data_IF_977827303934
#
_entry.id   IF_977827303934
#
_cell.length_a   1.000
_cell.length_b   1.000
_cell.length_c   1.000
_cell.angle_alpha   90.00
_cell.angle_beta   90.00
_cell.angle_gamma   90.00
#
_symmetry.space_group_name_H-M   'P 1'
#
loop_
_entity.id
_entity.type
_entity.pdbx_description
1 polymer ?
#
# COMPACT_ATOMS: atom_id res chain seq x y z
N UNK A 1 42.86 -48.10 -24.13
CA UNK A 1 41.74 -47.18 -23.87
C UNK A 1 40.92 -47.20 -23.12
N UNK A 2 40.75 -47.25 -22.31
CA UNK A 2 39.51 -47.05 -20.72
C UNK A 2 39.85 -46.79 -19.79
N UNK A 3 40.63 -45.92 -19.64
CA UNK A 3 40.77 -44.85 -18.41
C UNK A 3 40.11 -43.46 -18.31
N UNK A 4 40.36 -43.17 -19.81
CA UNK A 4 40.20 -41.71 -20.11
C UNK A 4 38.67 -41.03 -20.27
N UNK A 5 37.93 -41.87 -20.10
CA UNK A 5 36.81 -41.28 -19.52
C UNK A 5 35.47 -41.32 -18.28
N UNK A 6 36.98 -41.53 -17.35
CA UNK A 6 35.58 -41.53 -15.83
C UNK A 6 36.28 -40.30 -15.36
N UNK A 7 37.57 -39.43 -16.05
CA UNK A 7 37.87 -38.51 -15.42
C UNK A 7 37.58 -37.11 -15.48
N UNK A 8 36.58 -37.45 -16.70
CA UNK A 8 36.12 -36.22 -17.48
C UNK A 8 35.27 -36.16 -16.93
N UNK A 9 34.04 -37.24 -16.21
CA UNK A 9 32.87 -37.55 -15.19
C UNK A 9 32.89 -36.51 -14.15
N UNK A 10 34.16 -37.05 -13.17
CA UNK A 10 34.54 -36.58 -11.86
C UNK A 10 34.53 -35.06 -12.24
N UNK A 11 35.56 -34.58 -13.08
CA UNK A 11 35.71 -33.18 -13.31
C UNK A 11 34.01 -32.24 -13.71
N UNK A 12 33.92 -32.91 -14.35
CA UNK A 12 32.08 -32.11 -14.43
C UNK A 12 31.47 -32.49 -13.17
N UNK A 13 31.54 -32.92 -12.36
CA UNK A 13 30.24 -33.21 -11.58
C UNK A 13 31.21 -32.70 -10.16
N UNK A 14 32.30 -32.52 -10.23
CA UNK A 14 33.51 -31.32 -9.05
C UNK A 14 33.36 -29.64 -9.54
N UNK A 15 33.06 -29.64 -10.70
CA UNK A 15 32.87 -27.58 -11.13
C UNK A 15 31.22 -27.79 -10.54
N UNK A 16 30.51 -28.26 -11.01
CA UNK A 16 28.74 -28.17 -10.64
C UNK A 16 28.65 -28.30 -8.95
N UNK A 17 29.62 -28.91 -8.33
CA UNK A 17 29.31 -28.73 -7.38
C UNK A 17 29.82 -27.56 -6.65
N UNK A 18 31.09 -27.19 -7.17
CA UNK A 18 31.68 -26.02 -6.40
C UNK A 18 30.68 -24.79 -7.11
N UNK A 19 30.10 -24.61 -8.18
CA UNK A 19 29.25 -23.46 -8.44
C UNK A 19 27.75 -23.46 -7.47
N UNK A 20 27.59 -24.44 -7.06
CA UNK A 20 26.35 -24.48 -6.24
C UNK A 20 26.63 -24.56 -5.39
N UNK A 21 27.79 -24.47 -4.58
CA UNK A 21 28.35 -24.32 -2.97
C UNK A 21 28.38 -22.64 -2.86
N UNK A 22 29.06 -22.21 -3.68
CA UNK A 22 29.17 -20.72 -3.77
C UNK A 22 27.83 -19.87 -4.16
N UNK A 23 27.10 -20.13 -4.63
CA UNK A 23 24.96 -20.21 -4.72
C UNK A 23 24.48 -19.97 -3.35
N UNK A 24 24.96 -20.59 -2.98
CA UNK A 24 24.33 -21.07 -1.28
C UNK A 24 24.64 -20.37 -0.16
N UNK A 25 26.24 -20.21 -0.11
CA UNK A 25 26.94 -19.18 0.64
C UNK A 25 26.44 -17.91 0.30
N UNK A 26 26.16 -17.23 -1.23
CA UNK A 26 25.66 -15.77 -1.46
C UNK A 26 24.28 -15.92 -1.06
N UNK A 27 23.70 -16.94 -1.10
CA UNK A 27 22.03 -16.69 -0.06
C UNK A 27 21.87 -16.51 0.86
N UNK A 28 23.24 -17.56 1.79
CA UNK A 28 23.36 -17.06 3.32
C UNK A 28 23.52 -16.28 4.14
N UNK A 29 24.55 -15.17 3.06
CA UNK A 29 25.11 -13.82 2.85
C UNK A 29 24.14 -13.27 2.72
N UNK A 30 23.28 -13.26 1.44
CA UNK A 30 21.56 -12.23 1.65
C UNK A 30 20.66 -12.64 2.67
N UNK A 31 20.97 -13.70 2.94
CA UNK A 31 19.49 -14.11 4.73
C UNK A 31 20.01 -13.45 5.49
N UNK A 32 21.21 -13.67 5.94
CA UNK A 32 21.70 -12.83 7.18
C UNK A 32 21.85 -11.29 7.34
N UNK A 33 21.85 -10.24 5.93
CA UNK A 33 22.26 -9.16 5.39
C UNK A 33 20.52 -8.47 6.14
N UNK A 34 19.75 -9.22 5.35
CA UNK A 34 18.23 -9.28 4.92
C UNK A 34 17.79 -9.27 6.74
N UNK A 35 18.06 -10.12 7.49
CA UNK A 35 17.78 -10.61 8.62
C UNK A 35 17.87 -8.99 9.88
N UNK A 36 19.68 -8.63 9.33
CA UNK A 36 19.92 -7.33 10.26
C UNK A 36 19.03 -6.12 9.66
N UNK A 37 19.32 -6.10 8.74
CA UNK A 37 17.95 -5.18 7.66
C UNK A 37 16.85 -4.67 8.54
N UNK A 38 16.32 -5.76 9.04
CA UNK A 38 14.93 -6.68 9.24
C UNK A 38 14.86 -5.62 11.32
N UNK A 39 15.98 -5.93 11.44
CA UNK A 39 16.13 -5.45 12.94
C UNK A 39 15.66 -4.36 13.20
N UNK A 40 14.64 -3.82 14.28
CA UNK A 40 14.28 -2.12 14.93
C UNK A 40 15.45 -1.35 15.14
N UNK A 41 16.50 -2.00 15.44
CA UNK A 41 18.06 -1.34 15.79
C UNK A 41 18.73 -0.77 14.55
N UNK A 42 17.99 -1.48 13.68
CA UNK A 42 18.98 -1.18 12.34
C UNK A 42 18.08 -0.32 11.12
N UNK A 43 17.06 -0.09 12.11
CA UNK A 43 15.96 0.68 11.49
C UNK A 43 14.68 0.36 10.40
N UNK A 44 14.66 -1.09 10.59
CA UNK A 44 13.86 -1.95 10.25
C UNK A 44 12.82 -2.30 11.18
N UNK A 45 11.56 -3.08 10.49
CA UNK A 45 10.28 -3.20 10.96
C UNK A 45 10.13 -4.24 12.66
N UNK A 46 11.04 -5.19 12.29
CA UNK A 46 10.86 -5.82 13.30
C UNK A 46 11.77 -5.92 14.77
N UNK A 47 11.48 -6.45 15.69
CA UNK A 47 11.93 -6.13 16.96
C UNK A 47 12.94 -7.10 17.34
N UNK A 48 14.15 -7.02 17.57
CA UNK A 48 15.81 -8.06 17.28
C UNK A 48 14.99 -9.60 18.14
N UNK A 49 14.33 -9.30 19.18
CA UNK A 49 13.73 -10.71 19.53
C UNK A 49 12.75 -11.34 18.93
N UNK A 50 12.26 -10.76 18.14
CA UNK A 50 11.18 -11.35 17.01
C UNK A 50 12.01 -11.94 15.61
N UNK A 51 13.31 -11.61 15.47
CA UNK A 51 14.20 -12.10 14.23
C UNK A 51 14.05 -13.28 13.76
N UNK A 52 13.66 -14.42 15.24
CA UNK A 52 14.01 -15.39 15.18
C UNK A 52 12.42 -16.07 14.29
N UNK A 53 11.70 -15.56 14.10
CA UNK A 53 10.70 -15.45 13.36
C UNK A 53 10.55 -15.19 11.99
N UNK A 54 11.44 -15.05 10.85
CA UNK A 54 11.81 -14.80 10.02
C UNK A 54 12.92 -16.27 9.04
N UNK A 55 11.87 -17.17 8.77
CA UNK A 55 11.78 -18.08 8.23
C UNK A 55 12.18 -17.98 6.26
N UNK A 56 13.41 -19.15 6.10
CA UNK A 56 13.35 -18.95 4.36
C UNK A 56 13.26 -20.92 3.96
N UNK A 57 12.93 -20.90 3.20
CA UNK A 57 12.98 -22.21 2.61
C UNK A 57 13.99 -22.91 2.12
N UNK A 58 14.26 -24.10 1.61
CA UNK A 58 15.96 -24.00 1.27
C UNK A 58 16.42 -23.56 0.37
N UNK A 59 17.76 -23.54 -0.59
CA UNK A 59 18.33 -23.03 -1.45
C UNK A 59 18.02 -23.95 -2.74
N UNK A 60 17.21 -23.72 -3.58
CA UNK A 60 17.69 -24.27 -5.33
C UNK A 60 17.63 -23.96 -6.37
N UNK A 61 18.51 -24.55 -6.95
CA UNK A 61 19.08 -23.69 -7.93
C UNK A 61 18.40 -23.27 -9.65
N UNK A 62 16.85 -24.62 -9.33
CA UNK A 62 15.92 -24.14 -10.73
C UNK A 62 15.44 -23.28 -10.46
N UNK A 63 15.11 -22.17 -9.81
CA UNK A 63 14.45 -20.99 -9.32
C UNK A 63 15.67 -19.70 -9.46
N UNK A 64 16.83 -20.18 -9.64
CA UNK A 64 17.65 -18.61 -10.00
C UNK A 64 17.78 -18.90 -12.01
N UNK A 65 17.20 -18.34 -12.80
CA UNK A 65 17.32 -18.11 -13.82
C UNK A 65 17.53 -16.52 -14.88
N UNK A 66 18.12 -16.82 -16.11
CA UNK A 66 18.29 -15.96 -16.79
C UNK A 66 17.32 -15.43 -17.66
N UNK A 67 16.90 -14.39 -17.78
CA UNK A 67 15.83 -13.58 -18.39
C UNK A 67 15.91 -12.83 -19.40
N UNK A 68 15.39 -12.66 -20.87
CA UNK A 68 15.68 -11.45 -21.42
C UNK A 68 14.95 -10.15 -21.72
N UNK A 69 15.45 -9.03 -21.78
CA UNK A 69 14.78 -7.52 -21.34
C UNK A 69 14.28 -7.26 -22.44
N UNK A 70 13.14 -7.11 -22.31
CA UNK A 70 12.06 -6.11 -23.43
C UNK A 70 12.05 -4.91 -22.46
N UNK A 71 12.96 -3.87 -23.36
CA UNK A 71 12.46 -2.20 -22.62
C UNK A 71 11.31 -1.97 -23.04
N UNK A 72 10.25 -1.12 -22.18
CA UNK A 72 9.23 -0.65 -22.62
C UNK A 72 9.09 1.17 -22.90
N UNK A 73 9.00 1.84 -23.77
CA UNK A 73 9.00 3.02 -24.18
C UNK A 73 7.33 3.76 -23.74
N UNK A 74 7.41 4.96 -23.58
CA UNK A 74 6.10 5.79 -23.72
C UNK A 74 4.75 4.84 -22.96
N UNK A 75 5.27 3.71 -21.84
CA UNK A 75 4.12 3.81 -20.78
C UNK A 75 3.69 4.67 -20.17
N UNK A 76 2.46 4.51 -19.84
CA UNK A 76 2.00 5.13 -18.54
C UNK A 76 2.18 5.11 -17.95
N UNK A 77 2.17 5.72 -16.47
CA UNK A 77 1.51 5.93 -14.91
C UNK A 77 0.57 4.72 -14.81
N UNK A 78 0.96 3.81 -13.74
CA UNK A 78 -0.24 3.10 -13.24
C UNK A 78 0.11 3.18 -11.81
N UNK A 79 -1.27 3.27 -11.23
CA UNK A 79 -1.35 3.38 -9.21
C UNK A 79 -1.45 1.94 -8.70
N UNK A 80 -0.46 1.19 -8.53
CA UNK A 80 -0.48 -0.12 -7.25
C UNK A 80 -1.17 0.36 -6.31
N UNK A 81 -2.18 -0.42 -5.62
CA UNK A 81 -2.61 -0.24 -4.16
C UNK A 81 -1.46 -0.80 -3.53
N UNK A 82 -1.26 -0.15 -2.11
CA UNK A 82 -0.89 -0.27 -0.84
C UNK A 82 -1.97 -1.04 -0.09
N UNK A 83 -0.83 -2.15 1.07
CA UNK A 83 -1.15 -2.73 2.15
C UNK A 83 -1.82 -1.28 3.33
N UNK A 84 -1.56 -0.57 3.26
CA UNK A 84 -2.38 0.44 3.90
C UNK A 84 -3.43 1.24 2.92
N UNK A 85 -4.09 0.30 2.21
CA UNK A 85 -5.09 0.99 1.00
C UNK A 85 -5.10 2.47 0.98
N UNK A 86 -3.61 2.77 0.63
CA UNK A 86 -3.01 4.10 -0.09
C UNK A 86 -2.68 3.35 -1.79
N UNK A 87 -2.08 4.42 -2.55
CA UNK A 87 -1.12 3.75 -3.67
C UNK A 87 -0.17 4.54 -4.09
N UNK A 88 0.49 3.62 -4.83
CA UNK A 88 1.94 4.29 -5.32
C UNK A 88 2.09 4.64 -6.82
N UNK A 89 2.56 5.12 -7.42
CA UNK A 89 2.39 5.33 -8.92
C UNK A 89 3.82 4.83 -8.69
N UNK A 90 3.85 4.30 -10.12
CA UNK A 90 4.70 3.16 -10.65
C UNK A 90 4.35 3.22 -12.34
N UNK A 91 5.84 2.90 -13.27
CA UNK A 91 5.85 3.20 -14.48
C UNK A 91 6.30 1.54 -14.90
N UNK A 92 5.46 0.84 -15.54
CA UNK A 92 6.21 -0.46 -16.44
C UNK A 92 7.39 0.09 -17.02
N UNK A 93 8.59 -0.69 -16.78
CA UNK A 93 9.84 -0.50 -17.16
C UNK A 93 10.54 -1.13 -18.34
N UNK A 94 10.03 -2.88 -18.18
CA UNK A 94 10.90 -3.88 -18.96
C UNK A 94 9.38 -5.21 -18.80
N UNK A 95 9.60 -5.43 -19.90
CA UNK A 95 8.71 -7.26 -19.67
C UNK A 95 10.59 -8.24 -19.79
N UNK A 96 9.99 -8.74 -18.61
CA UNK A 96 11.48 -9.97 -18.56
C UNK A 96 10.88 -11.22 -18.93
N UNK A 97 11.29 -11.51 -19.72
CA UNK A 97 11.20 -13.21 -20.69
C UNK A 97 11.85 -14.19 -20.30
N UNK A 98 11.27 -14.99 -19.52
CA UNK A 98 12.20 -16.44 -18.74
C UNK A 98 11.33 -17.50 -18.56
N UNK A 99 12.09 -18.58 -18.70
CA UNK A 99 11.50 -19.95 -18.89
C UNK A 99 11.92 -20.47 -16.98
N UNK A 100 10.80 -20.89 -16.02
CA UNK A 100 10.89 -21.41 -14.70
C UNK A 100 10.05 -22.26 -14.83
N UNK A 101 10.49 -23.86 -14.14
CA UNK A 101 10.08 -24.67 -14.38
C UNK A 101 9.88 -25.76 -16.10
N UNK A 102 10.24 -24.95 -16.55
CA UNK A 102 9.57 -25.39 -17.94
C UNK A 102 8.38 -24.60 -18.75
N UNK A 103 8.00 -23.70 -18.29
CA UNK A 103 6.93 -22.80 -18.64
C UNK A 103 8.05 -21.31 -18.86
N UNK A 104 7.19 -21.34 -20.31
CA UNK A 104 7.80 -19.78 -20.39
C UNK A 104 6.89 -18.69 -19.76
N UNK A 105 7.50 -17.70 -19.45
CA UNK A 105 6.80 -16.49 -18.51
C UNK A 105 7.41 -15.21 -19.14
N UNK A 106 6.81 -13.83 -19.28
CA UNK A 106 6.64 -12.80 -19.37
C UNK A 106 6.18 -12.18 -18.29
N UNK A 107 7.14 -11.12 -17.48
CA UNK A 107 6.51 -10.53 -16.62
C UNK A 107 7.18 -9.33 -16.48
N UNK A 108 5.79 -7.89 -16.31
CA UNK A 108 6.76 -6.70 -16.26
C UNK A 108 7.78 -6.60 -15.29
N UNK A 109 8.48 -5.62 -15.30
CA UNK A 109 8.69 -5.25 -13.48
C UNK A 109 8.77 -3.39 -13.65
N UNK A 110 8.51 -2.44 -12.83
CA UNK A 110 8.31 -1.51 -12.53
C UNK A 110 9.64 -0.56 -12.09
N UNK A 111 9.48 0.63 -12.49
CA UNK A 111 10.09 2.07 -11.69
C UNK A 111 8.58 2.73 -10.83
N UNK A 112 9.86 3.45 -9.90
CA UNK A 112 8.44 4.38 -9.02
C UNK A 112 8.55 5.18 -9.66
N UNK A 113 7.97 5.79 -9.63
CA UNK A 113 6.98 7.30 -10.90
C UNK A 113 6.94 8.72 -9.99
N UNK A 114 7.39 8.22 -8.76
CA UNK A 114 7.41 9.65 -7.70
C UNK A 114 8.64 10.49 -7.75
N UNK A 115 7.65 11.92 -8.26
CA UNK A 115 8.98 12.44 -8.59
C UNK A 115 9.35 13.13 -6.89
N UNK A 116 10.86 12.51 -6.58
CA UNK A 116 11.59 13.22 -5.63
C UNK A 116 12.01 12.49 -5.08
N UNK A 117 12.78 11.05 -5.91
CA UNK A 117 13.71 10.07 -5.66
C UNK A 117 15.55 10.67 -5.57
N UNK A 118 16.13 10.29 -4.83
CA UNK A 118 17.53 10.33 -4.83
C UNK A 118 17.90 9.40 -5.68
N UNK A 119 19.37 9.78 -6.07
CA UNK A 119 20.01 8.98 -7.13
C UNK A 119 20.21 7.73 -7.35
N UNK A 120 20.39 7.03 -5.83
CA UNK A 120 19.93 5.98 -5.22
C UNK A 120 18.80 4.64 -5.62
N UNK A 121 17.58 5.57 -5.54
CA UNK A 121 16.22 4.75 -5.68
C UNK A 121 16.27 4.99 -6.98
N UNK A 122 16.76 6.11 -8.10
CA UNK A 122 16.16 5.93 -9.38
C UNK A 122 17.21 4.29 -10.15
N UNK A 123 17.55 4.01 -9.33
CA UNK A 123 18.40 2.70 -9.89
C UNK A 123 17.79 1.90 -9.25
N UNK A 124 16.57 1.82 -8.70
CA UNK A 124 15.74 0.00 -8.22
C UNK A 124 14.90 0.03 -9.34
N UNK A 125 14.74 -0.92 -9.47
CA UNK A 125 13.69 -1.41 -10.14
C UNK A 125 12.68 -2.72 -9.02
N UNK A 126 11.26 -2.07 -9.32
CA UNK A 126 10.77 -3.10 -8.33
C UNK A 126 9.60 -4.09 -9.16
N UNK A 127 9.89 -5.72 -8.65
CA UNK A 127 10.08 -6.95 -9.00
C UNK A 127 9.12 -7.93 -8.06
N UNK A 128 7.71 -7.37 -8.00
CA UNK A 128 6.94 -7.72 -6.92
C UNK A 128 6.55 -9.06 -8.12
N UNK A 129 6.26 -10.10 -6.78
CA UNK A 129 5.71 -11.46 -7.22
C UNK A 129 4.52 -11.96 -6.49
N UNK A 130 3.67 -12.85 -7.13
CA UNK A 130 2.54 -13.76 -5.96
C UNK A 130 2.72 -14.60 -6.81
N UNK A 131 2.70 -15.64 -6.36
CA UNK A 131 2.51 -17.15 -7.11
C UNK A 131 1.98 -18.65 -6.34
N UNK A 132 1.64 -19.29 -6.68
CA UNK A 132 0.73 -20.89 -5.55
C UNK A 132 1.06 -20.43 -4.43
N UNK A 133 2.19 -20.18 -3.62
CA UNK A 133 2.50 -20.56 -2.34
C UNK A 133 1.86 -19.01 -1.81
N UNK A 134 1.44 -18.55 -2.36
CA UNK A 134 1.10 -16.90 -1.83
C UNK A 134 -0.20 -16.89 -0.67
N UNK A 135 0.15 -16.31 0.50
CA UNK A 135 -1.17 -16.88 1.20
C UNK A 135 -1.42 -18.21 1.97
N UNK A 136 -0.55 -19.07 1.79
CA UNK A 136 -0.01 -20.23 1.93
C UNK A 136 1.05 -20.29 2.94
N UNK A 137 2.16 -20.73 2.44
CA UNK A 137 3.52 -20.66 3.03
C UNK A 137 4.09 -19.86 2.85
N UNK A 138 4.01 -18.55 1.62
CA UNK A 138 4.09 -16.87 1.88
C UNK A 138 3.16 -15.77 2.04
N UNK A 139 3.62 -14.72 2.40
CA UNK A 139 3.25 -13.65 2.55
C UNK A 139 1.56 -13.70 1.69
N UNK A 140 0.73 -13.08 2.31
CA UNK A 140 -0.90 -12.99 1.77
C UNK A 140 -0.51 -11.82 0.92
N UNK A 141 0.29 -11.03 0.65
CA UNK A 141 0.13 -9.63 0.10
C UNK A 141 1.37 -9.58 -1.27
N UNK A 142 2.16 -10.60 -1.14
CA UNK A 142 3.50 -11.30 -2.56
C UNK A 142 4.51 -11.12 -1.47
N UNK A 143 5.39 -11.02 -2.43
CA UNK A 143 6.87 -11.09 -2.29
C UNK A 143 7.41 -10.16 -3.54
N UNK A 144 8.62 -9.84 -3.15
CA UNK A 144 9.25 -8.68 -4.09
C UNK A 144 10.79 -9.46 -3.79
N UNK A 145 11.15 -8.69 -5.57
CA UNK A 145 12.61 -9.23 -5.59
C UNK A 145 13.22 -8.02 -6.17
N UNK A 146 14.33 -7.22 -5.87
CA UNK A 146 15.13 -6.28 -5.66
C UNK A 146 15.97 -6.16 -7.10
N UNK A 147 15.87 -5.88 -8.00
CA UNK A 147 16.15 -6.13 -8.84
C UNK A 147 17.03 -4.29 -9.36
N UNK A 148 18.07 -4.01 -10.26
CA UNK A 148 18.25 -2.58 -10.49
C UNK A 148 19.28 -2.47 -11.59
N UNK A 149 18.79 -1.48 -12.27
CA UNK A 149 19.22 -1.22 -13.83
C UNK A 149 20.37 -1.43 -14.23
N UNK A 150 21.59 -1.36 -13.49
CA UNK A 150 23.07 -1.79 -13.73
C UNK A 150 23.15 -3.51 -13.59
N UNK A 151 22.30 -3.92 -13.24
CA UNK A 151 22.24 -5.57 -13.31
C UNK A 151 21.63 -5.97 -14.46
N UNK A 152 21.10 -5.22 -15.55
CA UNK A 152 21.14 -5.46 -16.72
C UNK A 152 22.22 -5.48 -17.95
N UNK A 153 22.13 -6.71 -18.17
CA UNK A 153 23.75 -6.36 -18.76
C UNK A 153 23.43 -7.38 -20.75
N UNK A 154 23.70 -6.56 -21.58
CA UNK A 154 23.45 -7.61 -22.73
C UNK A 154 22.29 -7.71 -23.27
N UNK A 155 21.25 -6.75 -22.79
CA UNK A 155 19.89 -7.38 -22.92
C UNK A 155 19.27 -8.42 -21.90
N UNK A 156 20.10 -8.77 -20.82
CA UNK A 156 19.60 -9.56 -20.00
C UNK A 156 20.03 -9.87 -18.89
N UNK A 157 18.90 -10.00 -17.63
CA UNK A 157 19.03 -9.92 -16.48
C UNK A 157 18.92 -11.19 -15.17
N UNK A 158 19.88 -11.50 -14.41
CA UNK A 158 19.53 -12.93 -13.83
C UNK A 158 18.73 -12.26 -12.65
N UNK A 159 17.23 -13.45 -12.57
CA UNK A 159 16.44 -13.30 -11.42
C UNK A 159 17.05 -14.36 -10.68
N UNK A 160 16.84 -13.94 -9.13
CA UNK A 160 16.63 -15.15 -8.03
C UNK A 160 16.15 -15.32 -7.04
N UNK A 161 14.69 -16.30 -7.49
CA UNK A 161 13.60 -16.53 -6.68
C UNK A 161 14.14 -16.80 -5.51
N UNK A 162 15.18 -17.94 -5.09
CA UNK A 162 15.85 -17.57 -3.82
C UNK A 162 15.63 -16.38 -2.81
N UNK A 163 16.02 -15.35 -4.00
CA UNK A 163 16.22 -13.80 -2.91
C UNK A 163 14.50 -13.33 -2.87
N UNK A 164 13.46 -13.77 -3.17
CA UNK A 164 12.56 -12.91 -3.02
C UNK A 164 12.17 -12.78 -1.62
N UNK A 165 11.35 -12.02 -0.48
CA UNK A 165 11.10 -11.38 0.56
C UNK A 165 9.91 -10.64 0.99
N UNK A 166 9.90 -10.81 1.88
CA UNK A 166 8.53 -10.58 2.34
C UNK A 166 8.86 -8.76 2.46
N UNK A 167 7.39 -8.00 1.85
CA UNK A 167 7.55 -6.38 1.80
C UNK A 167 7.39 -6.48 4.06
N UNK A 168 7.69 -4.81 4.42
CA UNK A 168 7.90 -4.53 5.46
C UNK A 168 6.12 -4.81 6.30
N UNK A 169 5.40 -4.93 5.34
CA UNK A 169 3.82 -5.21 5.95
C UNK A 169 3.58 -6.17 6.75
N UNK A 170 4.59 -7.42 5.99
CA UNK A 170 4.34 -8.63 6.53
C UNK A 170 4.90 -8.59 8.35
N UNK A 171 5.85 -7.72 8.35
CA UNK A 171 6.05 -7.55 10.04
C UNK A 171 5.69 -6.27 10.82
N UNK A 172 5.09 -5.46 10.13
CA UNK A 172 4.49 -4.42 11.12
C UNK A 172 3.63 -3.15 10.14
N UNK A 173 2.44 -2.88 11.17
CA UNK A 173 1.59 -1.73 10.87
C UNK A 173 2.59 -0.73 10.38
N UNK A 174 1.58 -0.33 9.46
CA UNK A 174 2.09 1.40 9.13
C UNK A 174 2.88 1.60 7.98
N UNK A 175 3.19 0.63 7.14
CA UNK A 175 4.16 0.80 6.24
C UNK A 175 2.88 0.44 4.81
N UNK A 176 3.40 0.99 3.47
CA UNK A 176 2.59 1.32 2.72
C UNK A 176 3.37 0.34 1.31
N UNK A 177 3.33 -0.85 1.73
CA UNK A 177 3.73 -1.60 0.52
C UNK A 177 2.65 -1.36 -0.72
N UNK A 178 3.30 -1.95 -2.14
CA UNK A 178 2.59 -1.66 -3.11
C UNK A 178 2.40 -3.47 -3.00
N UNK A 179 1.00 -3.81 -3.43
CA UNK A 179 0.33 -4.73 -3.84
C UNK A 179 1.01 -5.18 -5.21
N UNK A 180 1.64 -6.56 -4.99
CA UNK A 180 1.68 -7.07 -6.56
C UNK A 180 0.07 -6.88 -7.71
N UNK A 181 0.67 -6.43 -9.04
CA UNK A 181 -0.38 -6.45 -9.83
C UNK A 181 -0.62 -7.80 -10.45
N UNK A 182 -2.14 -8.01 -10.85
CA UNK A 182 -2.71 -9.55 -11.20
C UNK A 182 -1.32 -9.89 -12.47
N UNK A 183 -0.57 -9.21 -13.60
CA UNK A 183 0.15 -9.54 -14.39
C UNK A 183 1.58 -9.73 -13.82
N UNK A 184 1.94 -10.02 -12.73
CA UNK A 184 2.77 -10.16 -11.86
C UNK A 184 2.31 -12.06 -11.27
N UNK A 185 1.88 -12.47 -10.78
CA UNK A 185 0.73 -13.54 -10.73
C UNK A 185 1.37 -14.68 -11.56
N UNK A 186 2.73 -15.56 -10.89
CA UNK A 186 3.13 -16.95 -11.81
C UNK A 186 2.19 -17.95 -11.29
N UNK A 187 1.56 -19.10 -12.10
CA UNK A 187 0.79 -19.93 -11.87
C UNK A 187 1.65 -21.11 -11.91
N UNK A 188 2.55 -21.01 -10.62
CA UNK A 188 3.72 -22.16 -10.20
C UNK A 188 3.93 -21.85 -9.14
N UNK A 189 4.11 -22.71 -8.14
CA UNK A 189 4.69 -22.89 -6.61
C UNK A 189 5.93 -22.29 -6.84
N UNK A 190 6.19 -21.14 -5.62
CA UNK A 190 7.77 -20.76 -5.80
C UNK A 190 8.03 -20.62 -4.58
N UNK A 191 8.23 -22.28 -4.08
CA UNK A 191 8.95 -22.51 -2.45
C UNK A 191 9.97 -22.36 -2.22
N UNK A 192 10.86 -21.47 -2.66
CA UNK A 192 12.15 -20.77 -2.53
C UNK A 192 12.02 -19.25 -1.60
N UNK A 193 12.95 -18.99 -1.05
CA UNK A 193 13.00 -17.51 -0.62
C UNK A 193 12.74 -17.27 0.88
N UNK A 194 11.61 -16.06 0.94
CA UNK A 194 11.43 -16.02 2.49
C UNK A 194 9.88 -16.80 2.88
N UNK A 195 9.95 -17.68 3.84
CA UNK A 195 8.29 -18.00 4.55
C UNK A 195 7.78 -16.75 4.78
N UNK A 196 6.27 -16.85 4.88
CA UNK A 196 5.36 -16.01 5.99
C UNK A 196 5.47 -15.67 6.86
N UNK A 197 5.51 -14.89 7.44
CA UNK A 197 6.61 -14.68 8.83
C UNK A 197 5.35 -14.92 9.93
N UNK A 198 6.04 -15.52 10.70
CA UNK A 198 4.91 -16.32 12.00
C UNK A 198 5.09 -15.39 13.09
N UNK A 199 5.78 -13.96 13.63
CA UNK A 199 5.89 -13.59 14.86
C UNK A 199 4.74 -12.94 15.33
N UNK A 200 4.81 -11.95 16.40
CA UNK A 200 4.26 -10.61 16.64
C UNK A 200 4.61 -9.64 15.34
N UNK A 201 3.13 -9.00 14.93
CA UNK A 201 3.05 -8.00 14.12
C UNK A 201 3.57 -6.79 15.35
N UNK A 202 4.81 -5.43 15.06
CA UNK A 202 4.93 -4.44 15.74
C UNK A 202 3.86 -3.60 14.93
N UNK A 203 3.21 -2.83 16.32
CA UNK A 203 2.94 -1.57 15.82
C UNK A 203 3.86 -0.53 15.35
N UNK A 204 4.48 0.13 14.49
CA UNK A 204 5.13 1.06 13.92
C UNK A 204 4.69 2.40 15.22
N UNK A 205 4.88 3.01 16.23
CA UNK A 205 5.10 4.00 16.31
C UNK A 205 6.09 5.25 15.78
N UNK A 206 4.65 5.55 14.99
CA UNK A 206 5.63 6.91 13.83
C UNK A 206 6.10 7.39 14.82
N UNK A 207 7.56 7.49 14.35
CA UNK A 207 8.63 8.70 14.91
C UNK A 207 7.45 9.77 14.78
N UNK A 208 7.26 10.68 15.27
CA UNK A 208 6.34 12.14 15.28
C UNK A 208 7.08 12.74 14.22
N UNK A 209 6.46 12.66 12.85
CA UNK A 209 6.92 13.83 11.87
C UNK A 209 6.32 15.16 12.60
N UNK A 210 7.05 15.84 13.05
CA UNK A 210 6.65 17.21 13.38
C UNK A 210 5.80 17.83 13.34
N UNK A 211 4.51 17.98 13.39
CA UNK A 211 2.99 18.29 13.03
C UNK A 211 3.50 20.01 12.55
N UNK A 212 3.07 19.92 11.27
CA UNK A 212 3.57 21.27 11.07
C UNK A 212 2.08 22.31 11.07
N UNK A 213 2.32 23.19 11.37
CA UNK A 213 1.39 24.29 11.49
C UNK A 213 0.60 24.95 9.93
N UNK A 214 -0.53 25.61 9.70
CA UNK A 214 -0.38 25.82 8.41
C UNK A 214 0.60 26.82 7.68
N UNK A 215 0.64 26.74 6.54
CA UNK A 215 1.44 27.67 5.51
C UNK A 215 0.76 28.81 5.32
N UNK A 216 1.57 29.54 5.05
CA UNK A 216 1.03 31.14 4.95
C UNK A 216 0.06 31.12 3.61
N UNK A 217 -0.20 30.69 2.91
CA UNK A 217 -1.31 29.82 1.59
C UNK A 217 -2.50 29.74 2.07
N UNK A 218 -2.09 28.38 3.53
CA UNK A 218 -3.29 28.27 3.96
C UNK A 218 -3.62 29.17 5.21
N UNK A 219 -3.23 29.31 5.71
CA UNK A 219 -3.66 30.44 6.45
C UNK A 219 -4.65 31.73 5.81
N UNK A 220 -3.75 32.00 4.99
CA UNK A 220 -5.07 33.12 3.63
C UNK A 220 -6.32 32.60 3.53
N UNK A 221 -6.34 31.21 2.96
CA UNK A 221 -7.82 30.70 2.66
C UNK A 221 -8.20 30.52 3.82
N UNK A 222 -8.09 30.02 4.99
CA UNK A 222 -8.95 29.88 6.29
C UNK A 222 -9.31 31.36 6.61
N UNK A 223 -8.61 32.52 6.65
CA UNK A 223 -8.89 33.49 7.10
C UNK A 223 -9.79 34.12 6.01
N UNK A 224 -10.16 34.04 5.17
CA UNK A 224 -10.53 34.86 3.35
C UNK A 224 -11.93 35.19 3.91
N UNK A 225 -12.40 34.36 5.28
CA UNK A 225 -14.13 34.29 5.51
C UNK A 225 -14.36 34.13 7.06
N UNK A 226 -15.82 33.69 7.50
CA UNK A 226 -15.78 33.66 8.43
C UNK A 226 -16.31 32.29 8.89
N UNK A 227 -16.57 32.10 10.14
CA UNK A 227 -16.35 30.57 10.69
C UNK A 227 -17.35 30.06 9.92
N UNK A 228 -18.88 30.57 9.88
CA UNK A 228 -19.86 29.73 8.85
C UNK A 228 -20.06 30.08 7.54
N UNK A 229 -19.16 30.75 6.97
CA UNK A 229 -19.20 31.26 5.31
C UNK A 229 -18.50 29.72 4.76
N UNK A 230 -18.99 29.47 3.98
CA UNK A 230 -18.71 28.00 3.01
C UNK A 230 -17.33 28.24 1.92
N UNK A 231 -16.35 27.39 2.55
CA UNK A 231 -15.34 27.40 1.42
C UNK A 231 -15.18 27.15 -0.38
N UNK A 232 -14.55 27.40 -1.38
CA UNK A 232 -14.31 27.46 -2.08
C UNK A 232 -14.07 25.32 -2.62
N UNK A 233 -14.54 24.80 -2.88
CA UNK A 233 -14.61 23.20 -3.36
C UNK A 233 -13.93 22.94 -4.93
N UNK A 234 -12.56 22.87 -4.60
CA UNK A 234 -11.51 22.74 -5.36
C UNK A 234 -12.59 21.43 -6.73
N UNK A 235 -12.06 21.68 -7.63
CA UNK A 235 -12.48 20.39 -9.03
C UNK A 235 -11.39 20.36 -9.72
N UNK A 236 -11.88 18.66 -10.06
CA UNK A 236 -10.66 18.14 -11.13
C UNK A 236 -10.62 18.63 -12.12
N UNK A 237 -11.70 19.23 -13.10
CA UNK A 237 -11.69 19.99 -14.02
C UNK A 237 -10.70 20.84 -14.13
N UNK A 238 -10.69 21.79 -13.45
CA UNK A 238 -9.15 22.57 -13.31
C UNK A 238 -8.26 22.10 -12.72
N UNK A 239 -6.47 22.43 -13.69
CA UNK A 239 -5.65 21.80 -13.39
C UNK A 239 -4.85 22.18 -12.28
N UNK A 240 -4.97 23.43 -11.47
CA UNK A 240 -4.61 23.87 -11.08
C UNK A 240 -5.14 22.96 -9.50
N UNK A 241 -6.08 23.05 -9.21
CA UNK A 241 -7.01 22.35 -8.22
C UNK A 241 -6.55 20.77 -8.20
N UNK A 242 -6.85 20.64 -9.76
CA UNK A 242 -6.53 18.44 -9.74
C UNK A 242 -5.00 18.80 -8.87
N UNK A 243 -4.22 19.30 -8.89
CA UNK A 243 -2.73 19.29 -8.40
C UNK A 243 -2.60 19.32 -7.05
N UNK A 244 -3.29 19.83 -6.23
CA UNK A 244 -3.48 20.16 -4.98
C UNK A 244 -4.39 19.00 -4.34
N UNK A 245 -5.65 18.44 -4.84
CA UNK A 245 -6.43 17.46 -4.67
C UNK A 245 -5.59 16.34 -5.04
N UNK A 246 -3.94 16.07 -5.45
CA UNK A 246 -3.33 15.11 -5.87
C UNK A 246 -2.34 15.26 -4.78
N UNK A 247 -1.87 15.93 -3.95
CA UNK A 247 -0.89 16.33 -3.17
C UNK A 247 -1.38 15.78 -2.02
N UNK A 248 0.13 14.85 -1.43
CA UNK A 248 -0.43 14.39 -0.04
C UNK A 248 -0.60 15.07 1.01
N UNK A 249 -1.02 15.10 1.62
CA UNK A 249 -1.11 15.89 2.97
C UNK A 249 -0.71 16.19 3.86
N UNK A 250 0.09 16.71 4.72
CA UNK A 250 0.79 16.47 6.26
C UNK A 250 0.23 16.58 7.56
N UNK A 251 0.76 16.20 8.31
CA UNK A 251 -0.12 16.48 9.82
C UNK A 251 0.08 17.14 10.26
N UNK A 252 -0.89 17.70 11.11
CA UNK A 252 -0.96 19.14 11.39
C UNK A 252 -1.04 19.03 13.44
N UNK A 253 -0.77 19.73 13.69
CA UNK A 253 -0.44 20.23 15.59
C UNK A 253 -1.84 20.13 15.80
N UNK A 254 -2.64 19.55 16.37
CA UNK A 254 -4.10 19.43 17.51
C UNK A 254 -4.22 20.59 18.11
N UNK A 255 -3.45 21.72 18.61
CA UNK A 255 -3.65 23.04 19.23
C UNK A 255 -3.04 24.17 18.26
N UNK A 256 -3.75 23.85 16.86
CA UNK A 256 -3.21 25.02 16.29
C UNK A 256 -4.22 25.95 16.14
N UNK A 257 -4.04 27.31 16.47
CA UNK A 257 -4.74 27.88 16.81
C UNK A 257 -6.10 28.12 15.41
N UNK A 258 -5.81 27.95 14.34
CA UNK A 258 -6.92 27.83 13.32
C UNK A 258 -7.62 27.09 13.01
N UNK A 259 -7.57 26.05 14.09
CA UNK A 259 -7.97 24.69 13.49
C UNK A 259 -9.49 24.69 13.56
N UNK A 260 -9.97 25.44 14.87
CA UNK A 260 -11.47 25.59 14.84
C UNK A 260 -12.14 26.49 13.68
N UNK A 261 -11.32 27.65 13.38
CA UNK A 261 -11.95 28.14 12.42
C UNK A 261 -12.42 27.32 11.08
N UNK A 262 -10.87 26.44 10.81
CA UNK A 262 -11.16 25.82 9.52
C UNK A 262 -12.39 24.84 9.57
N UNK A 263 -12.44 23.99 10.63
CA UNK A 263 -13.05 22.60 10.89
C UNK A 263 -14.60 23.49 10.66
N UNK A 264 -15.14 24.54 11.36
CA UNK A 264 -16.63 25.39 11.27
C UNK A 264 -16.62 25.60 9.53
N UNK A 265 -15.48 25.70 9.07
CA UNK A 265 -15.76 26.61 7.51
C UNK A 265 -15.95 24.94 6.44
N UNK A 266 -15.01 24.12 7.36
CA UNK A 266 -15.08 22.90 6.16
C UNK A 266 -16.90 22.38 6.38
N UNK A 267 -17.43 22.11 7.81
CA UNK A 267 -18.63 21.92 8.43
C UNK A 267 -19.88 22.72 7.17
N UNK A 268 -19.58 24.40 7.14
CA UNK A 268 -20.30 25.03 6.44
C UNK A 268 -20.02 24.66 4.91
N UNK A 269 -19.36 24.10 4.52
CA UNK A 269 -18.87 23.69 2.93
C UNK A 269 -20.07 22.79 3.06
N UNK A 270 -19.45 21.63 3.70
CA UNK A 270 -20.38 19.67 3.40
C UNK A 270 -21.46 19.88 3.73
N UNK A 271 -22.27 20.87 4.71
CA UNK A 271 -23.29 21.04 4.61
C UNK A 271 -24.63 21.75 3.72
N UNK A 272 -23.23 22.50 2.97
CA UNK A 272 -24.14 23.28 1.72
C UNK A 272 -25.53 22.73 0.89
N UNK A 273 -26.61 23.21 1.63
CA UNK A 273 -28.14 23.18 0.80
C UNK A 273 -28.10 22.48 -0.89
N UNK A 274 -27.35 23.23 -1.29
CA UNK A 274 -27.09 23.12 -2.56
C UNK A 274 -26.31 22.10 -3.37
N UNK A 275 -25.46 21.63 -2.30
CA UNK A 275 -24.39 20.39 -2.53
C UNK A 275 -24.08 19.71 -1.77
N UNK A 276 -25.12 19.03 -0.95
CA UNK A 276 -25.11 18.67 -0.05
C UNK A 276 -23.64 17.33 0.38
N UNK A 277 -23.22 17.06 1.30
CA UNK A 277 -22.11 16.04 1.32
C UNK A 277 -22.47 15.12 3.00
N UNK A 278 -21.61 14.12 2.86
CA UNK A 278 -21.56 13.30 4.16
C UNK A 278 -20.16 13.39 4.94
N UNK A 279 -19.28 13.69 4.11
CA UNK A 279 -17.72 13.84 4.27
C UNK A 279 -17.23 15.38 3.33
N UNK A 280 -16.16 15.35 4.28
CA UNK A 280 -14.97 16.50 3.12
C UNK A 280 -13.69 16.70 3.93
N UNK A 281 -12.97 16.86 2.97
CA UNK A 281 -11.14 16.33 3.62
C UNK A 281 -10.59 17.76 3.23
N UNK A 282 -9.86 18.05 4.50
CA UNK A 282 -8.88 19.89 4.10
C UNK A 282 -8.10 19.80 2.48
N UNK A 283 -7.90 18.74 1.81
CA UNK A 283 -7.28 19.20 0.40
C UNK A 283 -8.31 19.31 -0.53
N UNK A 284 -9.59 19.19 -0.60
CA UNK A 284 -10.99 19.70 -1.18
C UNK A 284 -10.98 21.07 -1.26
N UNK A 285 -10.67 22.04 0.19
CA UNK A 285 -10.70 23.64 0.18
C UNK A 285 -9.40 24.10 0.19
N UNK A 286 -8.94 23.40 -0.60
CA UNK A 286 -7.46 24.21 -1.11
C UNK A 286 -6.26 23.62 0.61
N UNK A 287 -6.28 22.88 1.52
CA UNK A 287 -5.79 22.76 2.93
C UNK A 287 -4.87 20.95 2.68
N UNK A 288 -3.74 21.18 2.34
CA UNK A 288 -3.43 19.69 1.87
C UNK A 288 -2.51 19.82 3.74
N UNK A 289 -3.52 19.71 4.59
CA UNK A 289 -3.55 19.18 6.29
C UNK A 289 -4.17 18.01 6.14
N UNK A 290 -3.74 16.76 7.06
CA UNK A 290 -4.40 15.90 7.67
C UNK A 290 -5.84 15.85 8.55
N UNK A 291 -6.60 16.67 7.99
CA UNK A 291 -8.17 16.94 8.98
C UNK A 291 -9.14 16.68 7.93
N UNK A 292 -10.23 16.24 8.31
CA UNK A 292 -11.64 15.49 7.93
C UNK A 292 -12.39 15.51 8.51
N UNK A 293 -13.59 16.25 8.27
CA UNK A 293 -15.38 16.46 8.75
C UNK A 293 -16.08 15.09 7.92
N UNK A 294 -16.53 14.59 8.53
CA UNK A 294 -17.53 13.53 8.84
C UNK A 294 -18.88 13.27 9.58
N UNK A 295 -19.86 12.58 8.62
CA UNK A 295 -20.92 12.16 9.32
C UNK A 295 -21.04 11.17 9.62
N UNK A 296 -20.85 10.82 11.00
CA UNK A 296 -21.45 9.29 11.51
C UNK A 296 -22.35 8.95 11.76
N UNK A 297 -22.87 7.90 10.82
CA UNK A 297 -24.42 7.17 10.71
C UNK A 297 -24.35 5.67 11.13
N UNK A 298 -23.04 5.65 12.26
CA UNK A 298 -23.15 4.54 13.06
C UNK A 298 -23.41 4.81 14.77
N UNK A 299 -23.74 5.86 14.76
CA UNK A 299 -23.84 7.24 15.87
C UNK A 299 -25.19 7.62 16.14
N UNK A 300 -26.25 7.37 17.20
CA UNK A 300 -27.25 7.90 17.39
C UNK A 300 -28.03 8.97 16.86
N UNK A 301 -27.06 9.58 17.21
CA UNK A 301 -27.16 11.78 16.76
C UNK A 301 -26.76 11.74 15.18
N UNK A 302 -26.08 11.08 14.30
CA UNK A 302 -25.67 11.54 13.01
C UNK A 302 -24.96 12.48 13.42
N UNK A 303 -24.18 13.11 13.61
CA UNK A 303 -23.09 14.38 13.96
C UNK A 303 -22.28 14.49 13.20
N UNK A 304 -21.90 15.34 12.70
CA UNK A 304 -20.55 15.40 11.96
C UNK A 304 -19.56 15.84 12.60
N UNK A 305 -18.46 15.49 13.17
CA UNK A 305 -16.97 15.21 13.35
C UNK A 305 -16.30 15.57 12.90
N UNK A 306 -15.10 16.11 13.51
CA UNK A 306 -13.51 16.55 12.76
C UNK A 306 -12.36 15.69 13.24
N UNK A 307 -11.84 15.10 12.88
CA UNK A 307 -10.76 14.39 12.95
C UNK A 307 -9.50 14.69 12.44
N UNK A 308 -8.27 14.57 13.19
CA UNK A 308 -6.91 15.19 13.10
C UNK A 308 -5.96 13.82 12.87
N UNK A 309 -5.29 13.89 12.08
CA UNK A 309 -4.16 12.82 11.73
C UNK A 309 -4.45 12.02 11.38
N UNK A 310 -5.89 11.62 10.67
CA UNK A 310 -6.74 10.14 10.39
C UNK A 310 -5.67 8.89 9.90
N UNK A 311 -5.78 8.05 10.38
CA UNK A 311 -5.13 6.94 9.46
C UNK A 311 -5.77 5.50 9.68
N UNK A 312 -5.93 4.97 8.57
CA UNK A 312 -6.99 3.59 8.64
C UNK A 312 -5.36 2.68 9.08
N UNK A 313 -5.32 2.23 10.61
CA UNK A 313 -4.39 0.85 10.34
C UNK A 313 -4.94 -0.52 10.26
N UNK A 314 -6.17 -0.55 10.05
CA UNK A 314 -6.71 -2.53 9.57
C UNK A 314 -7.74 -1.80 8.61
N UNK A 315 -7.96 -3.00 7.92
CA UNK A 315 -9.22 -2.84 7.33
C UNK A 315 -9.47 -4.44 6.88
N UNK A 316 -11.49 -4.90 6.53
CA UNK A 316 -11.66 -5.94 6.97
C UNK A 316 -11.12 -6.41 5.58
N UNK A 317 -11.43 -8.18 5.30
CA UNK A 317 -11.14 -8.49 4.10
C UNK A 317 -12.64 -8.26 3.64
N UNK A 318 -13.60 -8.77 4.37
CA UNK A 318 -15.28 -8.18 3.94
C UNK A 318 -15.01 -7.02 2.92
N UNK A 319 -15.72 -6.47 2.11
CA UNK A 319 -15.89 -5.74 0.86
C UNK A 319 -17.27 -5.30 0.98
N UNK A 320 -18.04 -4.49 0.80
CA UNK A 320 -19.33 -3.45 0.00
C UNK A 320 -19.46 -3.16 -0.97
N UNK A 321 -20.17 -3.25 -1.89
CA UNK A 321 -20.72 -2.34 -2.93
C UNK A 321 -21.27 -0.86 -2.74
N UNK A 322 -21.13 -0.22 -3.28
CA UNK A 322 -21.88 1.05 -2.81
C UNK A 322 -21.68 2.47 -3.85
N UNK A 323 -22.50 2.99 -3.97
CA UNK A 323 -22.72 4.17 -4.66
C UNK A 323 -22.32 5.07 -4.15
N UNK A 324 -20.48 5.55 -4.54
CA UNK A 324 -19.92 6.90 -4.11
C UNK A 324 -20.46 8.27 -4.76
N UNK A 325 -19.70 9.38 -4.30
CA UNK A 325 -19.83 10.57 -4.84
C UNK A 325 -18.85 11.43 -4.51
N UNK A 326 -18.38 12.82 -5.29
CA UNK A 326 -17.30 13.55 -4.60
C UNK A 326 -17.56 14.69 -5.06
N UNK A 327 -17.70 15.49 -4.06
CA UNK A 327 -17.95 17.51 -4.04
C UNK A 327 -17.00 17.59 -5.10
N UNK A 328 -15.68 17.40 -5.01
CA UNK A 328 -14.61 17.67 -5.94
C UNK A 328 -14.31 17.16 -7.70
N UNK A 329 -15.57 16.20 -7.83
CA UNK A 329 -15.54 15.45 -8.91
C UNK A 329 -17.42 15.76 -9.34
N UNK A 330 -17.37 16.83 -10.42
CA UNK A 330 -18.94 17.02 -10.80
C UNK A 330 -19.13 16.04 -11.75
N UNK A 331 -20.65 15.46 -11.47
CA UNK A 331 -21.46 14.65 -12.21
C UNK A 331 -21.42 13.00 -12.16
N UNK A 332 -20.26 12.78 -11.38
CA UNK A 332 -20.06 11.34 -11.36
C UNK A 332 -20.48 10.39 -10.04
N UNK A 333 -21.12 9.85 -10.36
CA UNK A 333 -21.32 8.81 -9.08
C UNK A 333 -21.27 7.42 -9.84
N UNK A 334 -20.73 6.42 -9.04
CA UNK A 334 -19.95 5.11 -9.31
C UNK A 334 -20.90 4.12 -7.94
N UNK A 335 -20.26 2.64 -8.48
CA UNK A 335 -20.64 1.79 -7.83
C UNK A 335 -18.93 1.53 -7.32
N UNK A 336 -18.35 1.94 -5.67
CA UNK A 336 -16.77 1.49 -5.39
C UNK A 336 -16.84 0.20 -4.60
N UNK A 337 -16.22 -0.46 -4.59
CA UNK A 337 -15.78 -1.71 -3.24
C UNK A 337 -14.84 -0.80 -2.65
N UNK A 338 -15.26 -1.02 -1.23
CA UNK A 338 -14.54 -0.56 0.06
C UNK A 338 -15.35 -1.22 0.87
N UNK A 339 -13.75 -1.54 1.91
CA UNK A 339 -14.13 -2.40 3.12
C UNK A 339 -15.64 -2.44 4.03
N UNK A 340 -15.92 -3.61 4.39
CA UNK A 340 -17.36 -3.37 5.21
C UNK A 340 -16.37 -3.05 6.71
N UNK A 341 -15.42 -2.58 7.53
CA UNK A 341 -15.11 -2.17 8.50
C UNK A 341 -13.47 -2.58 8.63
N UNK A 342 -13.12 -0.56 9.28
CA UNK A 342 -11.81 -0.34 9.56
C UNK A 342 -11.28 0.16 11.24
N UNK A 343 -10.14 -0.50 11.38
CA UNK A 343 -10.29 0.73 12.29
C UNK A 343 -9.56 1.65 11.80
N UNK A 344 -9.38 3.24 12.83
CA UNK A 344 -9.07 4.57 12.38
C UNK A 344 -8.32 4.36 14.04
N UNK A 345 -7.23 5.36 13.62
CA UNK A 345 -6.45 5.95 14.51
C UNK A 345 -6.32 7.62 14.33
N UNK A 346 -6.48 8.35 15.52
CA UNK A 346 -6.47 9.48 15.30
C UNK A 346 -6.44 10.63 16.33
N UNK A 347 -6.00 11.40 16.20
CA UNK A 347 -5.56 12.51 17.46
C UNK A 347 -6.86 13.21 17.95
N UNK A 348 -7.12 12.96 18.88
CA UNK A 348 -8.29 14.37 19.61
C UNK A 348 -7.44 15.67 19.88
N UNK A 349 -8.41 16.26 19.39
CA UNK A 349 -8.29 18.12 19.47
C UNK A 349 -8.17 18.40 20.75
N UNK A 350 -9.10 17.51 22.55
CA UNK A 350 -8.64 18.28 23.09
C UNK A 350 -7.39 18.29 24.05
N UNK A 351 -7.33 16.37 23.91
CA UNK A 351 -5.94 16.26 24.72
C UNK A 351 -4.98 15.91 23.81
N UNK A 352 -4.82 15.75 22.84
CA UNK A 352 -3.74 15.32 21.98
C UNK A 352 -3.58 14.11 21.72
N UNK A 353 -4.32 13.44 22.55
CA UNK A 353 -3.85 11.71 22.67
C UNK A 353 -4.35 10.94 21.23
N UNK A 354 -3.83 9.99 21.07
CA UNK A 354 -4.32 9.25 20.05
C UNK A 354 -5.65 8.66 20.86
N UNK A 355 -6.47 8.27 19.54
CA UNK A 355 -7.71 7.29 19.57
C UNK A 355 -7.79 6.46 18.59
N UNK A 356 -8.12 5.43 18.94
CA UNK A 356 -8.37 4.12 18.45
C UNK A 356 -9.76 3.42 18.14
N UNK A 357 -10.50 3.14 17.13
CA UNK A 357 -11.55 3.17 17.00
C UNK A 357 -11.94 1.95 16.02
N UNK A 358 -13.16 1.10 15.76
CA UNK A 358 -13.52 0.10 14.94
C UNK A 358 -14.69 1.17 14.40
N UNK A 359 -14.59 1.01 13.06
CA UNK A 359 -15.95 1.72 11.94
C UNK A 359 -16.16 0.84 11.41
N UNK A 360 -17.95 0.65 11.25
CA UNK A 360 -18.20 -0.46 10.19
C UNK A 360 -19.39 0.40 9.53
N UNK A 361 -19.73 -0.27 8.40
CA UNK A 361 -20.88 -0.08 7.51
C UNK A 361 -20.65 1.22 6.85
N UNK A 362 -21.52 1.71 6.26
CA UNK A 362 -21.46 3.05 5.47
C UNK A 362 -20.34 4.13 6.54
N UNK A 363 -19.99 4.71 7.77
CA UNK A 363 -19.57 5.01 8.18
C UNK A 363 -18.18 4.96 7.80
N UNK A 364 -17.58 3.39 7.89
CA UNK A 364 -16.32 2.94 7.15
C UNK A 364 -15.82 3.39 5.45
N UNK A 365 -17.34 3.67 4.66
CA UNK A 365 -17.07 3.96 3.27
C UNK A 365 -16.38 4.96 3.36
N UNK A 366 -17.45 6.51 4.09
CA UNK A 366 -17.17 7.66 4.14
C UNK A 366 -15.61 7.77 4.39
N UNK A 367 -14.91 7.37 6.01
CA UNK A 367 -13.81 7.50 6.21
C UNK A 367 -12.75 6.94 5.02
N UNK A 368 -13.26 5.97 4.52
CA UNK A 368 -12.02 5.53 3.45
C UNK A 368 -12.14 6.39 2.58
N UNK A 369 -12.99 6.96 2.00
CA UNK A 369 -12.89 8.67 0.87
C UNK A 369 -12.58 9.56 1.21
N UNK A 370 -12.83 10.03 2.65
CA UNK A 370 -11.85 11.28 3.07
C UNK A 370 -10.49 10.71 3.47
N UNK A 371 -10.02 9.75 3.80
CA UNK A 371 -8.84 9.26 3.86
C UNK A 371 -8.44 9.39 3.00
N UNK A 372 -8.89 8.69 1.39
CA UNK A 372 -8.04 8.91 0.59
C UNK A 372 -7.37 10.22 -0.10
N UNK A 373 -8.37 10.97 -0.05
CA UNK A 373 -8.43 12.55 -0.59
C UNK A 373 -6.90 12.96 0.36
N UNK A 374 -6.90 12.62 1.55
CA UNK A 374 -5.48 12.74 2.11
C UNK A 374 -3.83 13.15 1.89
N UNK A 375 -4.39 11.58 0.88
CA UNK A 375 -3.10 11.09 0.24
C UNK A 375 -3.40 11.06 -0.98
N UNK A 376 -4.15 12.22 -1.56
CA UNK A 376 -4.22 12.42 -3.09
C UNK A 376 -4.53 11.51 -4.37
N UNK A 377 -5.79 10.53 -3.72
CA UNK A 377 -6.44 9.36 -3.92
C UNK A 377 -7.98 9.80 -4.18
N UNK A 378 -8.32 9.64 -5.35
CA UNK A 378 -9.90 10.03 -5.34
C UNK A 378 -10.32 8.87 -6.35
N UNK A 379 -11.59 8.79 -5.46
CA UNK A 379 -12.32 7.28 -5.95
C UNK A 379 -12.61 6.53 -7.42
N UNK A 380 -12.32 7.68 -8.74
CA UNK A 380 -12.08 7.10 -9.98
C UNK A 380 -10.87 6.02 -10.12
N UNK A 381 -9.63 6.60 -9.49
CA UNK A 381 -8.39 6.31 -9.06
C UNK A 381 -8.92 4.66 -8.39
N UNK A 382 -9.86 4.62 -7.22
CA UNK A 382 -10.17 3.12 -6.99
C UNK A 382 -11.07 2.26 -7.87
N UNK A 383 -11.99 3.01 -8.92
CA UNK A 383 -12.57 2.22 -9.39
C UNK A 383 -11.37 1.79 -10.87
N UNK A 384 -10.11 2.16 -11.30
CA UNK A 384 -9.72 2.17 -12.63
C UNK A 384 -8.65 0.46 -11.76
N UNK A 385 -8.38 0.91 -9.99
CA UNK A 385 -7.55 -0.33 -9.52
C UNK A 385 -8.30 -1.69 -9.18
N UNK A 386 -9.54 -1.25 -9.22
CA UNK A 386 -10.67 -2.91 -9.37
C UNK A 386 -10.99 -3.02 -10.68
N UNK A 387 -11.15 -2.19 -11.27
CA UNK A 387 -11.18 -2.77 -12.35
C UNK A 387 -10.17 -4.04 -13.38
N UNK A 388 -8.91 -3.48 -13.21
CA UNK A 388 -7.48 -4.38 -13.50
C UNK A 388 -7.53 -5.71 -12.09
N UNK A 389 -8.61 -5.44 -11.28
CA UNK A 389 -8.72 -6.33 -10.29
C UNK A 389 -9.89 -7.37 -10.45
N UNK A 390 -10.25 -7.23 -11.48
CA UNK A 390 -11.98 -8.01 -11.12
C UNK A 390 -12.06 -9.32 -10.89
N UNK A 391 -11.14 -10.10 -11.06
CA UNK A 391 -10.45 -12.07 -10.83
C UNK A 391 -10.49 -12.05 -9.25
N UNK A 392 -10.36 -10.87 -8.42
CA UNK A 392 -9.29 -10.91 -6.93
C UNK A 392 -11.09 -11.07 -6.52
N UNK A 393 -11.93 -10.72 -6.39
CA UNK A 393 -13.06 -10.97 -5.48
C UNK A 393 -14.29 -11.67 -6.05
N UNK A 394 -14.74 -12.58 -4.69
CA UNK A 394 -15.91 -13.18 -5.16
C UNK A 394 -17.05 -12.68 -4.23
N UNK A 395 -18.48 -12.23 -5.32
CA UNK A 395 -19.86 -12.18 -4.73
C UNK A 395 -20.14 -12.98 -3.36
N UNK A 396 -20.58 -12.44 -2.38
CA UNK A 396 -20.99 -13.17 -1.04
C UNK A 396 -22.45 -13.03 -1.44
N UNK A 397 -23.39 -13.90 -2.28
CA UNK A 397 -24.42 -13.83 -2.69
C UNK A 397 -25.55 -14.37 -1.40
N UNK A 398 -24.86 -15.12 -0.54
CA UNK A 398 -25.84 -16.21 0.48
C UNK A 398 -26.37 -15.05 1.68
N UNK A 399 -27.79 -14.95 1.79
CA UNK A 399 -27.51 -14.23 3.10
C UNK A 399 -27.29 -14.68 4.05
N UNK A 400 -26.52 -13.85 4.76
CA UNK A 400 -25.42 -13.53 5.86
C UNK A 400 -26.29 -13.93 7.14
N UNK A 401 -26.58 -15.42 7.39
CA UNK A 401 -27.53 -15.21 8.67
C UNK A 401 -26.63 -15.51 10.06
N UNK A 402 -26.86 -13.78 10.89
CA UNK A 402 -26.31 -13.89 12.40
C UNK A 402 -26.83 -14.69 13.40
N UNK A 403 -26.29 -15.32 14.06
CA UNK A 403 -27.33 -15.85 15.54
C UNK A 403 -26.05 -15.56 16.54
N UNK A 404 -27.23 -14.65 17.71
CA UNK A 404 -26.47 -14.59 19.07
C UNK A 404 -27.15 -15.22 20.12
N UNK A 405 -26.11 -16.01 21.34
CA UNK A 405 -26.67 -16.47 22.31
C UNK A 405 -27.66 -15.87 22.99
N UNK A 406 -28.93 -15.78 23.22
CA UNK A 406 -29.70 -15.34 24.35
C UNK A 406 -29.44 -15.21 25.36
N UNK A 407 -29.78 -13.40 25.75
CA UNK A 407 -29.08 -12.80 27.03
C UNK A 407 -27.86 -12.43 26.57
N UNK A 408 -26.88 -12.39 25.45
CA UNK A 408 -25.43 -11.95 25.16
C UNK A 408 -24.97 -10.50 25.12
N UNK A 409 -26.67 -9.33 24.64
CA UNK A 409 -27.03 -8.35 24.66
C UNK A 409 -27.97 -7.42 26.00
N UNK A 410 -26.81 -7.15 27.20
CA UNK A 410 -27.39 -6.90 28.21
C UNK A 410 -27.10 -4.95 27.57
N UNK A 411 -28.58 -4.28 28.26
CA UNK A 411 -29.33 -3.20 28.00
C UNK A 411 -27.96 -2.65 28.41
#
# INVERSE_FOLDING_TARGET
MKYASIILTLLLAAVQTGFAQDDHNEIEVFRENQRRSLEKSAGGPIATENIRFVNYFSFDPEFDVEATVEFLYEEPTIRLPTSDGTSKVFKRFALLHFSLQGNDLSLPVYENASLFQTKMQANYLFFPIMDLTTGDSTYESGRYIDLKRQDIKNGKVRIDFNKAYNPYCAYSNGYRCPQPPKENFINIAIPVGEKKYTGPKNHREEKPIMAKDFTAREKKIILSGEPDEKMYVLQTTLEKDSIILRTQSDDIKFDSPLLEHLTKRMYATVTDPEHPGVGIAAPQVGINKNIICVQRFDKNENDFNYYINPKIVWRSALMRKGVEGCLSIPDMREDVLRNYAIILQYVDHQSGNKVEEIIEGYSAVIFQHEVDHLYGILFPDRLEEQQRAEDATVELNEQIEFWIKKNTILP
#
